data_IF_079172677043
#
_entry.id   IF_079172677043
#
_cell.length_a   1.000
_cell.length_b   1.000
_cell.length_c   1.000
_cell.angle_alpha   90.00
_cell.angle_beta   90.00
_cell.angle_gamma   90.00
#
_symmetry.space_group_name_H-M   'P 1'
#
loop_
_entity.id
_entity.type
_entity.pdbx_description
1 polymer ?
2 non-polymer ?
3 non-polymer ?
4 water ?
#
# COMPACT_ATOMS: atom_id res chain seq x y z
N UNK A 9 3.23 25.94 -9.45
CA UNK A 9 4.09 26.39 -10.52
C UNK A 9 5.34 26.92 -9.71
N UNK A 10 5.31 28.10 -9.09
CA UNK A 10 6.44 28.52 -8.25
C UNK A 10 6.30 27.93 -6.83
N UNK A 11 7.42 27.66 -6.20
CA UNK A 11 7.34 27.16 -4.83
C UNK A 11 7.08 28.28 -3.86
N UNK A 12 6.24 28.00 -2.88
CA UNK A 12 5.98 28.96 -1.83
C UNK A 12 6.13 28.27 -0.48
N UNK A 13 6.64 29.01 0.49
CA UNK A 13 6.71 28.48 1.84
C UNK A 13 5.32 28.08 2.32
N UNK A 14 5.23 26.90 2.93
CA UNK A 14 3.92 26.43 3.44
C UNK A 14 3.49 27.37 4.56
N UNK A 15 2.24 27.80 4.53
CA UNK A 15 1.74 28.70 5.55
C UNK A 15 0.51 28.14 6.24
N UNK A 16 0.06 26.95 5.86
CA UNK A 16 -1.03 26.23 6.53
C UNK A 16 -0.56 25.66 7.86
N UNK A 17 -1.13 26.05 9.01
CA UNK A 17 -0.59 25.59 10.31
C UNK A 17 -0.52 24.07 10.46
N UNK A 18 -1.56 23.35 10.02
CA UNK A 18 -1.53 21.89 10.12
C UNK A 18 -0.31 21.28 9.42
N UNK A 19 0.14 21.89 8.32
CA UNK A 19 1.12 21.30 7.42
C UNK A 19 2.52 21.84 7.65
N UNK A 20 2.66 22.74 8.62
CA UNK A 20 3.97 23.35 8.84
C UNK A 20 4.82 22.34 9.60
N UNK A 21 6.05 22.13 9.12
CA UNK A 21 6.89 21.11 9.74
C UNK A 21 6.54 19.68 9.38
N UNK A 22 5.85 19.45 8.26
CA UNK A 22 5.37 18.12 7.92
C UNK A 22 6.45 17.21 7.36
N UNK A 23 7.61 17.74 6.98
CA UNK A 23 8.67 16.99 6.38
C UNK A 23 9.18 17.58 5.07
N UNK A 24 8.44 18.53 4.51
CA UNK A 24 8.92 19.29 3.36
C UNK A 24 8.47 20.73 3.57
N UNK A 25 9.21 21.64 2.94
CA UNK A 25 9.11 23.06 3.24
C UNK A 25 8.18 23.85 2.32
N UNK A 26 8.06 23.45 1.06
CA UNK A 26 7.44 24.27 0.03
C UNK A 26 6.25 23.58 -0.59
N UNK A 27 5.27 24.39 -1.00
CA UNK A 27 4.12 23.88 -1.72
C UNK A 27 3.93 24.69 -3.00
N UNK A 28 2.90 24.37 -3.78
CA UNK A 28 2.54 25.18 -4.95
C UNK A 28 1.03 25.21 -5.05
N UNK A 29 0.53 26.17 -5.85
CA UNK A 29 -0.88 26.26 -6.21
C UNK A 29 -1.01 26.30 -7.72
N UNK A 30 -2.16 25.87 -8.27
CA UNK A 30 -3.36 25.37 -7.58
C UNK A 30 -3.16 23.94 -7.12
N UNK A 31 -3.93 23.46 -6.15
CA UNK A 31 -3.89 22.06 -5.79
C UNK A 31 -4.98 21.36 -6.59
N UNK A 32 -5.26 20.09 -6.33
CA UNK A 32 -6.36 19.39 -7.02
C UNK A 32 -7.69 19.51 -6.28
N UNK A 33 -7.79 20.43 -5.32
CA UNK A 33 -9.03 20.67 -4.58
C UNK A 33 -9.67 21.99 -4.96
N UNK A 34 -9.31 22.51 -6.14
CA UNK A 34 -9.89 23.71 -6.70
C UNK A 34 -9.50 24.94 -5.90
N UNK A 35 -8.38 24.86 -5.18
CA UNK A 35 -7.81 26.00 -4.48
C UNK A 35 -6.70 26.69 -5.29
N UNK A 36 -6.79 28.02 -5.36
CA UNK A 36 -5.78 28.85 -5.98
C UNK A 36 -4.78 29.36 -4.96
N UNK A 37 -5.10 29.32 -3.67
CA UNK A 37 -4.22 29.90 -2.66
C UNK A 37 -4.14 28.99 -1.44
N UNK A 38 -3.05 29.12 -0.67
CA UNK A 38 -2.95 28.39 0.59
C UNK A 38 -4.02 28.79 1.57
N UNK A 39 -4.47 30.05 1.54
CA UNK A 39 -5.55 30.46 2.43
C UNK A 39 -6.81 29.62 2.17
N UNK A 40 -7.17 29.42 0.89
CA UNK A 40 -8.32 28.57 0.55
C UNK A 40 -8.07 27.11 1.01
N UNK A 41 -6.87 26.60 0.76
CA UNK A 41 -6.57 25.21 1.13
C UNK A 41 -6.62 25.05 2.65
N UNK A 42 -6.10 26.06 3.35
CA UNK A 42 -6.04 26.02 4.79
C UNK A 42 -7.42 25.97 5.41
N UNK A 43 -8.36 26.71 4.82
CA UNK A 43 -9.72 26.70 5.35
C UNK A 43 -10.36 25.31 5.25
N UNK A 44 -10.08 24.56 4.16
CA UNK A 44 -10.65 23.22 4.02
C UNK A 44 -9.91 22.21 4.88
N UNK A 45 -8.58 22.20 4.84
CA UNK A 45 -7.89 21.15 5.55
C UNK A 45 -8.03 21.32 7.06
N UNK A 46 -8.26 22.55 7.55
CA UNK A 46 -8.45 22.73 8.99
C UNK A 46 -9.64 21.93 9.48
N UNK A 47 -10.62 21.72 8.64
CA UNK A 47 -11.79 21.00 9.11
C UNK A 47 -11.46 19.57 9.59
N UNK A 48 -10.30 19.01 9.22
CA UNK A 48 -9.90 17.67 9.64
C UNK A 48 -9.21 17.61 11.01
N UNK A 49 -9.02 18.75 11.67
CA UNK A 49 -8.21 18.72 12.89
C UNK A 49 -8.70 17.75 13.96
N UNK A 50 -10.00 17.52 14.17
CA UNK A 50 -10.41 16.56 15.19
C UNK A 50 -9.95 15.14 14.87
N UNK A 51 -9.95 14.76 13.58
CA UNK A 51 -9.47 13.43 13.19
C UNK A 51 -7.97 13.34 13.37
N UNK A 52 -7.26 14.44 13.08
CA UNK A 52 -5.83 14.44 13.35
C UNK A 52 -5.60 14.29 14.85
N UNK A 53 -6.37 15.00 15.66
CA UNK A 53 -6.14 15.00 17.09
C UNK A 53 -6.47 13.65 17.74
N UNK A 54 -7.50 12.96 17.23
CA UNK A 54 -7.94 11.66 17.75
C UNK A 54 -6.98 10.58 17.35
N UNK A 55 -6.16 10.84 16.35
CA UNK A 55 -5.12 9.90 15.92
C UNK A 55 -5.68 8.56 15.44
N UNK A 56 -6.67 8.61 14.56
CA UNK A 56 -7.12 7.36 13.97
C UNK A 56 -6.07 6.79 13.01
N UNK A 57 -5.13 7.61 12.53
CA UNK A 57 -4.10 7.09 11.65
C UNK A 57 -2.89 7.98 11.84
N UNK A 58 -1.72 7.41 12.14
CA UNK A 58 -0.49 8.23 12.12
C UNK A 58 -0.22 8.85 10.77
N UNK A 59 -0.85 8.32 9.72
CA UNK A 59 -0.53 8.84 8.41
C UNK A 59 -1.49 9.94 7.97
N UNK A 60 -2.52 10.26 8.74
CA UNK A 60 -3.54 11.17 8.19
C UNK A 60 -2.99 12.55 7.90
N UNK A 61 -2.22 13.12 8.83
CA UNK A 61 -1.75 14.49 8.66
C UNK A 61 -0.85 14.60 7.44
N UNK A 62 0.12 13.69 7.32
CA UNK A 62 0.98 13.71 6.14
C UNK A 62 0.17 13.56 4.86
N UNK A 63 -0.83 12.66 4.87
CA UNK A 63 -1.67 12.44 3.69
C UNK A 63 -2.44 13.73 3.36
N UNK A 64 -3.13 14.28 4.35
CA UNK A 64 -3.87 15.53 4.11
C UNK A 64 -2.97 16.60 3.50
N UNK A 65 -1.80 16.80 4.09
CA UNK A 65 -0.92 17.86 3.60
C UNK A 65 -0.42 17.58 2.19
N UNK A 66 -0.10 16.33 1.94
CA UNK A 66 0.45 15.95 0.63
C UNK A 66 -0.56 16.19 -0.45
N UNK A 67 -1.87 16.24 -0.08
CA UNK A 67 -2.91 16.51 -1.05
C UNK A 67 -3.26 18.00 -1.12
N UNK A 68 -3.44 18.66 0.04
CA UNK A 68 -3.92 20.03 0.07
C UNK A 68 -2.82 21.06 -0.13
N UNK A 69 -1.61 20.78 0.37
CA UNK A 69 -0.43 21.63 0.17
C UNK A 69 0.65 20.72 -0.41
N UNK A 70 0.49 20.33 -1.68
CA UNK A 70 1.39 19.32 -2.27
C UNK A 70 2.85 19.80 -2.37
N UNK A 71 3.76 18.83 -2.28
CA UNK A 71 5.18 19.16 -2.18
C UNK A 71 5.65 19.88 -3.43
N UNK A 72 6.43 20.94 -3.25
CA UNK A 72 7.03 21.64 -4.37
C UNK A 72 8.55 21.51 -4.28
N UNK A 73 9.18 21.06 -5.37
CA UNK A 73 10.64 20.87 -5.40
C UNK A 73 11.26 21.70 -6.49
N UNK A 74 12.46 22.23 -6.23
CA UNK A 74 13.11 23.04 -7.25
C UNK A 74 13.57 22.20 -8.44
N UNK A 75 13.87 20.92 -8.24
CA UNK A 75 14.51 20.17 -9.33
C UNK A 75 13.62 19.07 -9.91
N UNK A 76 12.33 19.12 -9.61
CA UNK A 76 11.36 18.20 -10.19
C UNK A 76 10.10 19.03 -10.42
N UNK A 77 9.71 19.18 -11.67
CA UNK A 77 8.67 20.15 -11.98
C UNK A 77 7.40 19.46 -12.46
N UNK A 78 7.17 18.26 -11.98
CA UNK A 78 5.92 17.59 -12.25
C UNK A 78 5.17 17.51 -10.94
N UNK A 79 3.83 17.54 -10.96
CA UNK A 79 3.07 17.26 -9.74
C UNK A 79 3.55 15.95 -9.14
N UNK A 80 3.77 15.95 -7.83
CA UNK A 80 4.33 14.79 -7.17
C UNK A 80 3.36 14.35 -6.07
N UNK A 81 2.59 13.29 -6.28
CA UNK A 81 1.55 12.92 -5.31
C UNK A 81 2.10 12.03 -4.21
N UNK A 82 1.36 11.89 -3.09
CA UNK A 82 1.61 10.76 -2.19
C UNK A 82 1.40 9.47 -2.95
N UNK A 83 2.20 8.48 -2.60
CA UNK A 83 1.97 7.14 -3.09
C UNK A 83 0.60 6.63 -2.64
N UNK A 84 0.01 5.76 -3.46
CA UNK A 84 -1.32 5.22 -3.15
C UNK A 84 -1.34 4.59 -1.77
N UNK A 85 -0.22 4.00 -1.36
CA UNK A 85 -0.20 3.34 -0.05
C UNK A 85 -0.43 4.29 1.13
N UNK A 86 0.06 5.54 1.05
CA UNK A 86 -0.15 6.50 2.14
C UNK A 86 -1.65 6.75 2.30
N UNK A 87 -2.34 6.90 1.17
CA UNK A 87 -3.77 7.11 1.18
C UNK A 87 -4.50 5.90 1.74
N UNK A 88 -4.06 4.70 1.34
CA UNK A 88 -4.69 3.48 1.81
C UNK A 88 -4.51 3.32 3.32
N UNK A 89 -3.35 3.69 3.86
CA UNK A 89 -3.17 3.55 5.29
C UNK A 89 -4.03 4.55 6.06
N UNK A 90 -4.03 5.82 5.61
CA UNK A 90 -4.84 6.85 6.25
C UNK A 90 -6.32 6.48 6.21
N UNK A 91 -6.80 6.03 5.05
CA UNK A 91 -8.18 5.59 4.88
C UNK A 91 -8.53 4.40 5.77
N UNK A 92 -7.62 3.41 5.89
CA UNK A 92 -7.93 2.23 6.72
C UNK A 92 -8.09 2.61 8.18
N UNK A 93 -7.28 3.56 8.66
CA UNK A 93 -7.38 3.97 10.04
C UNK A 93 -8.58 4.86 10.32
N UNK A 94 -8.94 5.72 9.39
CA UNK A 94 -9.84 6.81 9.74
C UNK A 94 -11.21 6.74 9.08
N UNK A 95 -11.33 6.09 7.91
CA UNK A 95 -12.62 6.04 7.23
C UNK A 95 -13.71 5.36 8.06
N UNK A 96 -13.43 4.26 8.80
CA UNK A 96 -14.51 3.68 9.65
C UNK A 96 -15.05 4.63 10.70
N UNK A 97 -14.15 5.30 11.44
CA UNK A 97 -14.60 6.30 12.41
C UNK A 97 -15.39 7.41 11.73
N UNK A 98 -14.93 7.85 10.55
CA UNK A 98 -15.63 8.90 9.82
C UNK A 98 -17.06 8.47 9.47
N UNK A 99 -17.22 7.23 8.99
CA UNK A 99 -18.54 6.76 8.59
C UNK A 99 -19.49 6.70 9.77
N UNK A 100 -18.99 6.20 10.90
CA UNK A 100 -19.75 6.12 12.14
C UNK A 100 -20.43 7.45 12.45
N UNK A 101 -19.75 8.56 12.21
CA UNK A 101 -20.31 9.86 12.50
C UNK A 101 -20.86 10.53 11.24
N UNK A 102 -21.15 9.74 10.20
CA UNK A 102 -21.86 10.22 9.04
C UNK A 102 -21.06 10.92 7.96
N UNK A 103 -19.73 10.74 7.91
CA UNK A 103 -18.87 11.37 6.91
C UNK A 103 -18.25 10.31 6.00
N UNK A 104 -18.44 10.45 4.69
CA UNK A 104 -17.84 9.55 3.73
C UNK A 104 -16.38 9.97 3.49
N UNK A 105 -15.57 9.00 3.07
CA UNK A 105 -14.22 9.28 2.59
C UNK A 105 -14.34 10.09 1.32
N UNK A 106 -13.73 11.27 1.24
CA UNK A 106 -14.03 12.19 0.15
C UNK A 106 -13.62 11.63 -1.21
N UNK A 107 -14.44 11.89 -2.23
CA UNK A 107 -14.11 11.36 -3.56
C UNK A 107 -12.76 11.85 -4.09
N UNK A 108 -12.43 13.12 -3.91
CA UNK A 108 -11.11 13.56 -4.34
C UNK A 108 -9.96 12.84 -3.63
N UNK A 109 -10.21 12.07 -2.56
CA UNK A 109 -9.15 11.35 -1.86
C UNK A 109 -9.20 9.86 -2.12
N UNK A 110 -9.94 9.45 -3.16
CA UNK A 110 -9.95 8.07 -3.64
C UNK A 110 -8.54 7.57 -3.91
N UNK A 111 -8.13 6.54 -3.19
CA UNK A 111 -6.76 6.09 -3.27
C UNK A 111 -6.42 5.48 -4.62
N UNK A 112 -7.39 4.90 -5.34
CA UNK A 112 -7.04 4.24 -6.60
C UNK A 112 -6.69 5.19 -7.73
N UNK A 113 -6.92 6.49 -7.59
CA UNK A 113 -6.45 7.42 -8.61
C UNK A 113 -5.08 8.00 -8.28
N UNK A 114 -4.47 7.55 -7.19
CA UNK A 114 -3.10 7.90 -6.84
C UNK A 114 -2.15 6.81 -7.34
N UNK A 115 -0.95 7.17 -7.77
CA UNK A 115 -0.09 6.16 -8.40
C UNK A 115 0.54 5.27 -7.35
N UNK A 116 0.86 4.07 -7.78
CA UNK A 116 1.64 3.15 -6.97
C UNK A 116 3.10 3.48 -7.11
N UNK A 117 3.87 3.05 -6.11
CA UNK A 117 5.30 3.24 -6.07
C UNK A 117 5.95 2.47 -7.22
N UNK A 118 7.18 2.89 -7.58
CA UNK A 118 8.00 2.14 -8.54
C UNK A 118 7.79 2.54 -9.98
N UNK A 119 7.15 3.68 -10.22
CA UNK A 119 6.82 4.06 -11.58
C UNK A 119 8.07 4.38 -12.37
N UNK A 120 8.18 3.89 -13.62
CA UNK A 120 9.41 4.12 -14.38
C UNK A 120 9.64 5.59 -14.68
N UNK A 121 8.58 6.39 -14.79
CA UNK A 121 8.67 7.76 -15.35
C UNK A 121 8.55 8.86 -14.30
N UNK A 122 7.79 8.64 -13.23
CA UNK A 122 7.40 9.68 -12.29
C UNK A 122 7.56 9.17 -10.85
N UNK A 123 7.57 10.10 -9.90
CA UNK A 123 7.77 9.75 -8.51
C UNK A 123 6.48 9.90 -7.72
N UNK A 124 6.40 9.20 -6.60
CA UNK A 124 5.43 9.50 -5.55
C UNK A 124 6.13 9.52 -4.19
N UNK A 125 5.43 10.05 -3.21
CA UNK A 125 6.04 10.31 -1.92
C UNK A 125 5.43 9.48 -0.80
N UNK A 126 6.28 8.90 0.08
CA UNK A 126 5.86 8.38 1.36
C UNK A 126 6.76 9.03 2.39
N UNK A 127 6.80 8.52 3.63
CA UNK A 127 7.64 9.13 4.65
C UNK A 127 8.03 8.07 5.66
N UNK A 128 9.07 8.37 6.45
CA UNK A 128 9.41 7.56 7.62
C UNK A 128 9.61 8.48 8.83
N UNK A 129 9.69 7.88 10.01
CA UNK A 129 9.88 8.62 11.24
C UNK A 129 10.55 7.75 12.30
N UNK A 132 10.26 13.10 11.03
CA UNK A 132 9.57 12.79 9.78
C UNK A 132 10.42 13.15 8.55
N UNK A 133 10.75 12.14 7.76
CA UNK A 133 11.58 12.32 6.57
C UNK A 133 10.80 11.84 5.35
N UNK A 134 10.70 12.69 4.33
CA UNK A 134 10.03 12.30 3.09
C UNK A 134 10.85 11.22 2.38
N UNK A 135 10.17 10.25 1.78
CA UNK A 135 10.84 9.26 0.95
C UNK A 135 10.24 9.30 -0.44
N UNK A 136 11.07 9.42 -1.46
CA UNK A 136 10.55 9.35 -2.81
C UNK A 136 10.68 7.92 -3.27
N UNK A 137 9.63 7.40 -3.86
CA UNK A 137 9.56 6.00 -4.25
C UNK A 137 9.05 5.86 -5.67
N UNK A 138 8.48 6.90 -6.21
CA UNK A 138 8.30 6.85 -7.63
C UNK A 138 7.37 5.86 -8.21
N UNK B 9 -9.34 -25.73 7.99
CA UNK B 9 -8.68 -26.87 7.35
C UNK B 9 -7.36 -27.17 8.06
N UNK B 10 -6.86 -28.38 7.83
CA UNK B 10 -5.72 -28.89 8.58
C UNK B 10 -4.40 -28.31 8.07
N UNK B 11 -3.50 -28.04 9.00
CA UNK B 11 -2.19 -27.55 8.65
C UNK B 11 -1.36 -28.69 8.10
N UNK B 12 -0.58 -28.41 7.06
CA UNK B 12 0.36 -29.36 6.50
C UNK B 12 1.71 -28.68 6.33
N UNK B 13 2.79 -29.43 6.59
CA UNK B 13 4.11 -28.89 6.32
C UNK B 13 4.19 -28.52 4.83
N UNK B 14 4.74 -27.34 4.56
CA UNK B 14 4.92 -26.94 3.17
C UNK B 14 5.90 -27.89 2.49
N UNK B 15 5.54 -28.33 1.29
CA UNK B 15 6.39 -29.21 0.49
C UNK B 15 6.71 -28.62 -0.88
N UNK B 16 6.19 -27.45 -1.20
CA UNK B 16 6.57 -26.73 -2.43
C UNK B 16 7.98 -26.13 -2.28
N UNK B 17 8.94 -26.54 -3.12
CA UNK B 17 10.33 -26.06 -2.92
C UNK B 17 10.47 -24.56 -2.91
N UNK B 18 9.75 -23.84 -3.79
CA UNK B 18 9.86 -22.38 -3.81
C UNK B 18 9.54 -21.77 -2.44
N UNK B 19 8.63 -22.38 -1.70
CA UNK B 19 8.08 -21.81 -0.49
C UNK B 19 8.66 -22.41 0.79
N UNK B 20 9.54 -23.37 0.68
CA UNK B 20 10.13 -23.96 1.89
C UNK B 20 11.13 -22.97 2.48
N UNK B 21 11.04 -22.75 3.80
CA UNK B 21 11.84 -21.74 4.48
C UNK B 21 11.42 -20.30 4.24
N UNK B 22 10.15 -20.04 3.85
CA UNK B 22 9.73 -18.68 3.47
C UNK B 22 9.49 -17.79 4.70
N UNK B 23 9.45 -18.36 5.91
CA UNK B 23 9.21 -17.61 7.11
C UNK B 23 8.09 -18.17 7.95
N UNK B 24 7.31 -19.10 7.39
CA UNK B 24 6.31 -19.84 8.15
C UNK B 24 6.32 -21.27 7.65
N UNK B 25 5.81 -22.13 8.52
CA UNK B 25 6.04 -23.55 8.44
C UNK B 25 4.94 -24.34 7.72
N UNK B 26 3.69 -23.94 7.88
CA UNK B 26 2.56 -24.74 7.48
C UNK B 26 1.65 -24.00 6.52
N UNK B 27 0.97 -24.77 5.66
CA UNK B 27 -0.04 -24.28 4.76
C UNK B 27 -1.29 -25.13 4.91
N UNK B 28 -2.30 -24.82 4.13
CA UNK B 28 -3.52 -25.64 4.07
C UNK B 28 -4.00 -25.65 2.62
N UNK B 29 -4.83 -26.65 2.30
CA UNK B 29 -5.51 -26.78 1.04
C UNK B 29 -7.00 -27.03 1.29
N UNK B 30 -7.89 -26.54 0.40
CA UNK B 30 -7.56 -25.81 -0.83
C UNK B 30 -7.13 -24.38 -0.59
N UNK B 31 -6.33 -23.82 -1.49
CA UNK B 31 -5.95 -22.43 -1.41
C UNK B 31 -7.03 -21.64 -2.15
N UNK B 32 -6.81 -20.35 -2.36
CA UNK B 32 -7.84 -19.52 -2.93
C UNK B 32 -7.94 -19.66 -4.43
N UNK B 33 -7.09 -20.46 -5.07
CA UNK B 33 -7.25 -20.76 -6.48
C UNK B 33 -7.89 -22.13 -6.62
N UNK B 34 -8.40 -22.65 -5.52
CA UNK B 34 -9.09 -23.93 -5.49
C UNK B 34 -8.18 -25.09 -5.84
N UNK B 35 -6.86 -24.92 -5.69
CA UNK B 35 -5.96 -26.08 -5.81
C UNK B 35 -6.21 -26.99 -4.62
N UNK B 36 -6.27 -28.30 -4.88
CA UNK B 36 -6.57 -29.23 -3.79
C UNK B 36 -5.34 -29.80 -3.12
N UNK B 37 -4.17 -29.70 -3.73
CA UNK B 37 -2.97 -30.28 -3.15
C UNK B 37 -1.80 -29.33 -3.40
N UNK B 38 -0.77 -29.51 -2.57
CA UNK B 38 0.44 -28.69 -2.74
C UNK B 38 1.11 -29.02 -4.05
N UNK B 39 0.99 -30.28 -4.52
CA UNK B 39 1.55 -30.63 -5.81
C UNK B 39 0.92 -29.81 -6.91
N UNK B 40 -0.40 -29.65 -6.88
CA UNK B 40 -1.07 -28.79 -7.87
C UNK B 40 -0.65 -27.33 -7.71
N UNK B 41 -0.65 -26.84 -6.47
CA UNK B 41 -0.29 -25.44 -6.21
C UNK B 41 1.16 -25.19 -6.59
N UNK B 42 2.03 -26.17 -6.31
CA UNK B 42 3.43 -26.05 -6.69
C UNK B 42 3.62 -25.99 -8.19
N UNK B 43 2.84 -26.77 -8.94
CA UNK B 43 3.00 -26.75 -10.40
C UNK B 43 2.64 -25.39 -10.99
N UNK B 44 1.63 -24.73 -10.42
CA UNK B 44 1.24 -23.43 -10.95
C UNK B 44 2.23 -22.34 -10.52
N UNK B 45 2.63 -22.32 -9.25
CA UNK B 45 3.50 -21.25 -8.78
C UNK B 45 4.87 -21.36 -9.43
N UNK B 46 5.25 -22.58 -9.83
CA UNK B 46 6.56 -22.77 -10.45
C UNK B 46 6.70 -21.95 -11.72
N UNK B 47 5.58 -21.67 -12.39
CA UNK B 47 5.63 -20.88 -13.61
C UNK B 47 6.22 -19.48 -13.40
N UNK B 48 6.25 -18.96 -12.17
CA UNK B 48 6.85 -17.65 -11.93
C UNK B 48 8.36 -17.70 -11.74
N UNK B 49 8.98 -18.89 -11.85
CA UNK B 49 10.38 -18.99 -11.49
C UNK B 49 11.28 -18.01 -12.26
N UNK B 50 11.07 -17.70 -13.56
CA UNK B 50 12.00 -16.71 -14.19
C UNK B 50 11.96 -15.35 -13.51
N UNK B 51 10.78 -14.95 -13.05
CA UNK B 51 10.64 -13.65 -12.40
C UNK B 51 11.30 -13.65 -11.04
N UNK B 52 11.20 -14.79 -10.32
CA UNK B 52 11.90 -14.93 -9.04
C UNK B 52 13.41 -14.88 -9.25
N UNK B 53 13.91 -15.56 -10.30
CA UNK B 53 15.36 -15.56 -10.53
C UNK B 53 15.87 -14.19 -11.02
N UNK B 54 15.07 -13.42 -11.75
CA UNK B 54 15.45 -12.09 -12.26
C UNK B 54 15.45 -11.06 -11.14
N UNK B 55 14.75 -11.35 -10.03
CA UNK B 55 14.77 -10.50 -8.86
C UNK B 55 14.22 -9.13 -9.20
N UNK B 56 13.10 -9.11 -9.91
CA UNK B 56 12.44 -7.81 -10.11
C UNK B 56 11.83 -7.29 -8.81
N UNK B 57 11.61 -8.16 -7.83
CA UNK B 57 11.15 -7.69 -6.56
C UNK B 57 11.62 -8.63 -5.47
N UNK B 58 12.29 -8.10 -4.42
CA UNK B 58 12.58 -8.94 -3.23
C UNK B 58 11.31 -9.48 -2.56
N UNK B 59 10.15 -8.91 -2.84
CA UNK B 59 8.93 -9.36 -2.16
C UNK B 59 8.18 -10.41 -2.99
N UNK B 60 8.64 -10.70 -4.21
CA UNK B 60 7.81 -11.51 -5.10
C UNK B 60 7.61 -12.91 -4.51
N UNK B 61 8.70 -13.54 -4.06
CA UNK B 61 8.61 -14.93 -3.60
C UNK B 61 7.67 -15.05 -2.38
N UNK B 62 7.87 -14.20 -1.38
CA UNK B 62 6.97 -14.21 -0.23
C UNK B 62 5.51 -13.98 -0.64
N UNK B 63 5.25 -13.04 -1.55
CA UNK B 63 3.90 -12.80 -1.99
C UNK B 63 3.32 -14.02 -2.67
N UNK B 64 4.01 -14.58 -3.67
CA UNK B 64 3.51 -15.78 -4.34
C UNK B 64 3.15 -16.90 -3.34
N UNK B 65 4.06 -17.15 -2.38
CA UNK B 65 3.85 -18.22 -1.41
C UNK B 65 2.65 -17.91 -0.50
N UNK B 66 2.51 -16.63 -0.12
CA UNK B 66 1.41 -16.23 0.78
C UNK B 66 0.07 -16.46 0.09
N UNK B 67 0.07 -16.51 -1.25
CA UNK B 67 -1.12 -16.79 -2.02
C UNK B 67 -1.29 -18.27 -2.34
N UNK B 68 -0.23 -18.96 -2.80
CA UNK B 68 -0.30 -20.32 -3.33
C UNK B 68 -0.21 -21.40 -2.25
N UNK B 69 0.60 -21.14 -1.20
CA UNK B 69 0.72 -21.99 -0.01
C UNK B 69 0.45 -21.10 1.19
N UNK B 70 -0.79 -20.67 1.37
CA UNK B 70 -1.09 -19.66 2.40
C UNK B 70 -0.82 -20.17 3.82
N UNK B 71 -0.48 -19.22 4.69
CA UNK B 71 -0.06 -19.58 6.04
C UNK B 71 -1.19 -20.27 6.80
N UNK B 72 -0.84 -21.36 7.48
CA UNK B 72 -1.74 -22.07 8.37
C UNK B 72 -1.19 -21.96 9.78
N UNK B 73 -2.04 -21.51 10.72
CA UNK B 73 -1.67 -21.31 12.12
C UNK B 73 -2.54 -22.19 12.97
N UNK B 74 -1.96 -22.78 14.02
CA UNK B 74 -2.70 -23.65 14.93
C UNK B 74 -3.70 -22.87 15.76
N UNK B 75 -3.47 -21.58 15.99
CA UNK B 75 -4.29 -20.78 16.90
C UNK B 75 -5.04 -19.66 16.20
N UNK B 76 -5.21 -19.76 14.88
CA UNK B 76 -6.00 -18.79 14.14
C UNK B 76 -6.72 -19.55 13.03
N UNK B 77 -8.05 -19.57 13.02
CA UNK B 77 -8.71 -20.51 12.12
C UNK B 77 -9.51 -19.84 10.99
N UNK B 78 -9.08 -18.67 10.54
CA UNK B 78 -9.61 -18.08 9.33
C UNK B 78 -8.47 -17.99 8.31
N UNK B 79 -8.77 -17.97 7.02
CA UNK B 79 -7.71 -17.62 6.04
C UNK B 79 -7.04 -16.31 6.45
N UNK B 80 -5.73 -16.29 6.33
CA UNK B 80 -4.94 -15.16 6.75
C UNK B 80 -4.14 -14.72 5.52
N UNK B 81 -4.50 -13.57 4.92
CA UNK B 81 -3.85 -13.14 3.67
C UNK B 81 -2.62 -12.28 3.90
N UNK B 82 -1.80 -12.12 2.85
CA UNK B 82 -0.77 -11.08 2.89
C UNK B 82 -1.44 -9.72 3.00
N UNK B 83 -0.80 -8.80 3.74
CA UNK B 83 -1.23 -7.40 3.73
C UNK B 83 -1.15 -6.82 2.31
N UNK B 84 -1.98 -5.82 2.02
CA UNK B 84 -1.93 -5.22 0.69
C UNK B 84 -0.53 -4.71 0.29
N UNK B 85 0.23 -4.13 1.23
CA UNK B 85 1.53 -3.58 0.91
C UNK B 85 2.48 -4.65 0.37
N UNK B 86 2.34 -5.91 0.82
CA UNK B 86 3.20 -6.96 0.28
C UNK B 86 2.95 -7.13 -1.22
N UNK B 87 1.68 -7.19 -1.58
CA UNK B 87 1.33 -7.30 -2.99
C UNK B 87 1.76 -6.05 -3.75
N UNK B 88 1.53 -4.87 -3.15
CA UNK B 88 1.91 -3.64 -3.85
C UNK B 88 3.39 -3.59 -4.13
N UNK B 89 4.23 -4.03 -3.21
CA UNK B 89 5.67 -3.97 -3.47
C UNK B 89 6.07 -4.97 -4.54
N UNK B 90 5.54 -6.21 -4.47
CA UNK B 90 5.84 -7.21 -5.50
C UNK B 90 5.39 -6.72 -6.88
N UNK B 91 4.18 -6.20 -6.97
CA UNK B 91 3.62 -5.66 -8.21
C UNK B 91 4.44 -4.48 -8.76
N UNK B 92 4.86 -3.58 -7.88
CA UNK B 92 5.62 -2.41 -8.31
C UNK B 92 6.94 -2.82 -8.96
N UNK B 93 7.57 -3.85 -8.41
CA UNK B 93 8.84 -4.34 -8.87
C UNK B 93 8.78 -5.16 -10.15
N UNK B 94 7.73 -5.95 -10.34
CA UNK B 94 7.72 -6.99 -11.37
C UNK B 94 6.68 -6.78 -12.47
N UNK B 95 5.57 -6.08 -12.17
CA UNK B 95 4.54 -5.90 -13.19
C UNK B 95 5.04 -5.11 -14.41
N UNK B 96 5.83 -4.04 -14.31
CA UNK B 96 6.28 -3.41 -15.55
C UNK B 96 7.00 -4.39 -16.47
N UNK B 97 7.87 -5.24 -15.89
CA UNK B 97 8.56 -6.23 -16.72
C UNK B 97 7.57 -7.20 -17.34
N UNK B 98 6.60 -7.69 -16.55
CA UNK B 98 5.65 -8.65 -17.13
C UNK B 98 4.88 -8.01 -18.29
N UNK B 99 4.42 -6.79 -18.08
CA UNK B 99 3.63 -6.09 -19.10
C UNK B 99 4.43 -5.89 -20.35
N UNK B 100 5.74 -5.64 -20.21
CA UNK B 100 6.62 -5.54 -21.38
C UNK B 100 6.50 -6.74 -22.33
N UNK B 101 6.32 -7.94 -21.78
CA UNK B 101 6.20 -9.17 -22.55
C UNK B 101 4.75 -9.64 -22.67
N UNK B 102 3.80 -8.74 -22.45
CA UNK B 102 2.39 -9.09 -22.70
C UNK B 102 1.67 -9.81 -21.59
N UNK B 103 2.19 -9.78 -20.37
CA UNK B 103 1.53 -10.44 -19.23
C UNK B 103 1.07 -9.35 -18.29
N UNK B 104 -0.25 -9.23 -18.10
CA UNK B 104 -0.72 -8.25 -17.16
C UNK B 104 -0.51 -8.78 -15.75
N UNK B 105 -0.45 -7.89 -14.78
CA UNK B 105 -0.45 -8.37 -13.40
C UNK B 105 -1.74 -9.18 -13.21
N UNK B 106 -1.65 -10.46 -12.81
CA UNK B 106 -2.84 -11.35 -12.87
C UNK B 106 -3.99 -10.87 -11.99
N UNK B 107 -5.21 -10.99 -12.51
CA UNK B 107 -6.37 -10.51 -11.74
C UNK B 107 -6.52 -11.27 -10.42
N UNK B 108 -6.22 -12.58 -10.41
CA UNK B 108 -6.16 -13.38 -9.17
C UNK B 108 -5.31 -12.75 -8.08
N UNK B 109 -4.34 -11.89 -8.45
CA UNK B 109 -3.41 -11.25 -7.54
C UNK B 109 -3.60 -9.74 -7.40
N UNK B 110 -4.75 -9.23 -7.83
CA UNK B 110 -5.11 -7.83 -7.64
C UNK B 110 -4.94 -7.40 -6.19
N UNK B 111 -4.11 -6.37 -5.93
CA UNK B 111 -3.78 -6.04 -4.55
C UNK B 111 -4.97 -5.47 -3.78
N UNK B 112 -5.91 -4.85 -4.46
CA UNK B 112 -7.04 -4.31 -3.70
C UNK B 112 -7.97 -5.39 -3.19
N UNK B 113 -7.73 -6.66 -3.55
CA UNK B 113 -8.48 -7.76 -2.93
C UNK B 113 -7.99 -8.11 -1.53
N UNK B 114 -6.92 -7.51 -1.09
CA UNK B 114 -6.19 -7.71 0.17
C UNK B 114 -6.41 -6.58 1.16
N UNK B 115 -6.42 -6.88 2.44
CA UNK B 115 -6.65 -5.83 3.44
C UNK B 115 -5.41 -5.02 3.75
N UNK B 116 -5.64 -3.78 4.17
CA UNK B 116 -4.59 -2.99 4.74
C UNK B 116 -4.39 -3.39 6.21
N UNK B 117 -3.19 -3.15 6.73
CA UNK B 117 -2.94 -3.49 8.13
C UNK B 117 -3.82 -2.67 9.08
N UNK B 118 -4.09 -3.25 10.26
CA UNK B 118 -4.89 -2.59 11.29
C UNK B 118 -6.38 -2.89 11.31
N UNK B 119 -6.85 -3.98 10.66
CA UNK B 119 -8.27 -4.28 10.58
C UNK B 119 -8.81 -4.73 11.94
N UNK B 120 -10.02 -4.32 12.32
CA UNK B 120 -10.53 -4.63 13.66
C UNK B 120 -10.77 -6.11 13.92
N UNK B 121 -11.13 -6.88 12.90
CA UNK B 121 -11.61 -8.25 13.10
C UNK B 121 -10.59 -9.30 12.71
N UNK B 122 -9.71 -8.99 11.76
CA UNK B 122 -8.85 -9.97 11.12
C UNK B 122 -7.42 -9.45 10.97
N UNK B 123 -6.51 -10.39 10.71
CA UNK B 123 -5.09 -10.10 10.56
C UNK B 123 -4.68 -10.19 9.09
N UNK B 124 -3.58 -9.54 8.77
CA UNK B 124 -2.87 -9.82 7.53
C UNK B 124 -1.39 -9.98 7.87
N UNK B 125 -0.64 -10.52 6.92
CA UNK B 125 0.75 -10.91 7.07
C UNK B 125 1.67 -10.01 6.22
N UNK B 126 2.74 -9.52 6.84
CA UNK B 126 3.87 -8.91 6.12
C UNK B 126 5.12 -9.54 6.71
N UNK B 127 6.29 -8.95 6.46
CA UNK B 127 7.55 -9.47 6.95
C UNK B 127 8.57 -8.35 7.09
N UNK B 128 9.61 -8.60 7.89
CA UNK B 128 10.80 -7.73 8.05
C UNK B 128 11.83 -8.23 7.08
N UNK B 133 11.71 -12.13 9.17
CA UNK B 133 10.65 -12.56 10.09
C UNK B 133 9.23 -12.15 9.69
N UNK B 134 8.30 -13.12 9.73
CA UNK B 134 6.89 -12.84 9.44
C UNK B 134 6.32 -11.96 10.55
N UNK B 135 5.54 -10.97 10.15
CA UNK B 135 4.85 -10.04 11.06
C UNK B 135 3.36 -10.01 10.74
N UNK B 136 2.52 -10.05 11.78
CA UNK B 136 1.09 -9.89 11.60
C UNK B 136 0.66 -8.48 11.92
N UNK B 137 -0.22 -7.92 11.09
CA UNK B 137 -0.62 -6.53 11.27
C UNK B 137 -2.13 -6.39 11.14
X LIG C 1 -3.24 29.16 6.75
X LIG C 1 -4.50 28.50 6.53
X LIG C 1 -3.03 30.17 5.63
X LIG C 1 -2.19 29.74 4.64
X LIG C 1 -2.53 31.49 6.30
X LIG C 1 -3.64 32.35 6.40
X LIG D 1 6.30 20.39 -8.23
X LIG D 1 7.66 20.77 -8.07
X LIG D 1 5.73 21.07 -9.55
X LIG D 1 4.33 21.09 -9.60
X LIG D 1 6.33 22.51 -9.59
X LIG D 1 5.45 23.25 -10.38
X LIG E 1 -1.16 13.50 -9.47
X LIG E 1 -0.92 10.88 -10.37
X LIG E 1 -2.04 11.26 -9.63
X LIG E 1 0.09 11.79 -10.65
X LIG E 1 -0.02 13.10 -10.20
X LIG E 1 -1.02 15.68 -4.77
X LIG E 1 0.06 16.03 -5.60
X LIG E 1 0.03 15.80 -6.99
X LIG E 1 -1.15 15.21 -7.55
X LIG E 1 -2.22 14.88 -6.75
X LIG E 1 -2.14 15.14 -5.37
X LIG E 1 -3.48 14.20 -7.35
X LIG E 1 -3.39 13.03 -8.34
X LIG E 1 -2.15 12.60 -9.16
X LIG E 1 -1.63 15.88 -9.91
X LIG E 1 -1.28 14.86 -8.96
X LIG E 1 -1.76 17.21 -9.41
X LIG E 1 -1.73 15.63 -11.07
X LIG F 1 5.79 -31.58 -5.03
X LIG F 1 5.73 -32.69 -4.14
X LIG F 1 5.48 -30.28 -4.18
X LIG F 1 4.45 -30.56 -3.26
X LIG F 1 5.08 -29.13 -5.20
X LIG F 1 6.03 -29.04 -6.24
X LIG G 1 -8.58 -13.45 2.55
X LIG G 1 -9.27 -10.92 3.51
X LIG G 1 -8.91 -11.08 2.17
X LIG G 1 -9.28 -12.01 4.39
X LIG G 1 -8.95 -13.29 3.92
X LIG G 1 -4.13 -15.65 0.89
X LIG G 1 -4.67 -16.23 2.08
X LIG G 1 -5.97 -15.97 2.50
X LIG G 1 -6.80 -15.11 1.69
X LIG G 1 -6.27 -14.51 0.55
X LIG G 1 -4.93 -14.77 0.13
X LIG G 1 -7.13 -13.55 -0.33
X LIG G 1 -8.13 -12.54 0.23
X LIG G 1 -8.54 -12.37 1.70
X LIG G 1 -9.25 -15.72 1.81
X LIG G 1 -8.19 -14.76 2.04
X LIG G 1 -8.96 -17.03 1.30
X LIG G 1 -10.37 -15.42 2.10
#
# INVERSE_FOLDING_TARGET
ETGASAKELACQEITVPLCKGIGYEYTYMPNQFNHDTQDEAGLEVHQFWPLVEIQCSPDLKFFLCSMYTPICLEDYKKPLPPCRSVCERAKAGCAPLMRQYGFAWPDRMRCDRLPEQGNPDTLCMDYERGTLEVLFQG
ETGASAKELACQEITVPLCKGIGYEYTYMPNQFNHDTQDEAGLEVHQFWPLVEIQCSPDLKFFLCSMYTPICLEDYKKPLPPCRSVCERAKAGCAPLMRQYGFAWPDRMRCDRLPEQGNPDTLCMDYERGTLEVLFQG
GOL C1 O1 C2 O2 C3 O3
GOL C1 O1 C2 O2 C3 O3
N6W C14 C11 C10 C12 C13 C01 C02 C03 C04 C05 C06 C07 C08 C09 C16 N15 N18 O17
GOL C1 O1 C2 O2 C3 O3
N6W C14 C11 C10 C12 C13 C01 C02 C03 C04 C05 C06 C07 C08 C09 C16 N15 N18 O17
#
